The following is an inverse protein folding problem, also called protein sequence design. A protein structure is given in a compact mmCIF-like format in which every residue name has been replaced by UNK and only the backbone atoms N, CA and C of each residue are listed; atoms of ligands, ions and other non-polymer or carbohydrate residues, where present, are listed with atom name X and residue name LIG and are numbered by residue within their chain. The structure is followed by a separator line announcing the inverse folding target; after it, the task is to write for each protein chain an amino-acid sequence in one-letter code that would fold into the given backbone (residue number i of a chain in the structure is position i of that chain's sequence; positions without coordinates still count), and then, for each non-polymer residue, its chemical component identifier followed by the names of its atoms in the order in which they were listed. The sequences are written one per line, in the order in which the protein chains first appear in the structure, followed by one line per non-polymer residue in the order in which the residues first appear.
data_IF_889216260683
#
_entry.id   IF_889216260683
#
_cell.length_a   1.000
_cell.length_b   1.000
_cell.length_c   1.000
_cell.angle_alpha   90.00
_cell.angle_beta   90.00
_cell.angle_gamma   90.00
#
_symmetry.space_group_name_H-M   'P 1'
#
loop_
_entity.id
_entity.type
_entity.pdbx_description
1 polymer ?
#
# COMPACT_ATOMS: atom_id res chain seq x y z
N UNK A 1 14.69 -13.92 -3.12
CA UNK A 1 13.47 -14.27 -3.87
C UNK A 1 13.02 -15.38 -2.49
N UNK A 2 12.26 -14.60 -1.64
CA UNK A 2 11.71 -15.67 -0.35
C UNK A 2 10.51 -16.36 -1.09
N UNK A 3 10.29 -17.39 -1.63
CA UNK A 3 8.86 -17.84 -1.76
C UNK A 3 7.48 -17.48 -1.21
N UNK A 4 7.72 -17.15 -0.15
CA UNK A 4 6.49 -16.41 0.67
C UNK A 4 6.33 -14.93 0.25
N UNK A 5 7.22 -14.38 0.24
CA UNK A 5 7.01 -12.88 -0.49
C UNK A 5 6.74 -12.98 -1.99
N UNK A 6 6.89 -14.03 -2.59
CA UNK A 6 6.10 -14.04 -4.01
C UNK A 6 4.60 -15.05 -3.89
N UNK A 7 4.13 -15.47 -2.44
CA UNK A 7 2.99 -15.83 -2.41
C UNK A 7 2.31 -14.69 -2.47
N UNK A 8 2.40 -13.50 -1.65
CA UNK A 8 2.02 -12.44 -1.78
C UNK A 8 2.06 -11.79 -3.14
N UNK A 9 2.33 -12.31 -3.93
CA UNK A 9 2.62 -11.49 -5.19
C UNK A 9 1.40 -10.70 -6.45
N UNK A 10 0.02 -11.16 -5.28
CA UNK A 10 -1.08 -10.32 -5.93
C UNK A 10 -1.40 -9.54 -5.32
N UNK A 11 -0.92 -9.45 -4.29
CA UNK A 11 -1.23 -8.21 -3.21
C UNK A 11 0.08 -7.19 -3.09
N UNK A 12 1.26 -7.80 -3.57
CA UNK A 12 2.43 -6.71 -3.48
C UNK A 12 3.36 -6.91 -5.28
N UNK A 13 3.02 -5.41 -5.62
CA UNK A 13 3.77 -5.36 -6.72
C UNK A 13 3.40 -5.15 -7.85
N UNK A 14 1.94 -5.06 -7.77
CA UNK A 14 1.19 -5.05 -9.35
C UNK A 14 0.80 -3.18 -9.21
N UNK A 15 0.37 -3.29 -10.42
CA UNK A 15 -0.44 -1.87 -10.91
C UNK A 15 -1.96 -2.40 -11.12
N UNK A 16 -2.77 -2.29 -10.24
CA UNK A 16 -4.11 -2.84 -10.41
C UNK A 16 -5.31 -1.49 -10.34
N UNK A 17 -6.20 -1.19 -11.54
CA UNK A 17 -7.68 -0.40 -11.41
C UNK A 17 -8.60 -1.51 -10.30
N UNK A 18 -9.06 -0.54 -9.38
CA UNK A 18 -10.18 -1.36 -8.49
C UNK A 18 -11.23 -0.69 -8.58
N UNK A 19 -12.54 -1.56 -8.59
CA UNK A 19 -13.60 -0.66 -8.54
C UNK A 19 -14.63 0.28 -7.80
N UNK A 20 -14.00 0.40 -6.58
CA UNK A 20 -14.16 1.53 -5.70
C UNK A 20 -13.55 1.21 -4.26
N UNK A 21 -13.73 2.57 -3.16
CA UNK A 21 -12.77 2.50 -2.39
C UNK A 21 -12.96 1.29 -0.98
N UNK A 22 -14.06 0.88 -1.30
CA UNK A 22 -14.18 -0.78 -0.01
C UNK A 22 -13.18 -1.89 -0.32
N UNK A 23 -13.26 -1.82 -1.77
CA UNK A 23 -12.05 -2.89 -2.03
C UNK A 23 -10.25 -2.50 -1.52
N UNK A 24 -10.20 -0.65 -1.59
CA UNK A 24 -8.81 -0.57 -1.14
C UNK A 24 -9.22 -0.49 0.30
N UNK A 25 -9.71 -0.10 1.13
CA UNK A 25 -10.03 -0.43 2.50
C UNK A 25 -9.72 -2.07 2.85
N UNK A 26 -10.51 -2.91 2.35
CA UNK A 26 -10.64 -4.65 2.32
C UNK A 26 -9.03 -5.05 2.04
N UNK A 27 -8.51 -4.15 1.08
CA UNK A 27 -7.10 -5.20 0.45
C UNK A 27 -6.55 -4.78 1.82
N UNK A 28 -6.01 -2.95 1.98
CA UNK A 28 -5.32 -2.80 3.35
C UNK A 28 -5.28 -3.56 4.85
N UNK A 29 -6.49 -3.75 4.90
CA UNK A 29 -7.00 -4.38 6.30
C UNK A 29 -6.80 -5.52 6.17
N UNK A 30 -6.57 -6.38 5.27
CA UNK A 30 -5.97 -7.96 4.66
C UNK A 30 -4.77 -7.91 4.38
N UNK A 31 -4.22 -7.21 3.59
CA UNK A 31 -2.93 -6.98 3.41
C UNK A 31 -1.51 -6.85 4.53
N UNK A 32 -1.92 -5.67 4.78
CA UNK A 32 -0.99 -5.14 5.84
C UNK A 32 -0.60 -6.05 7.03
N UNK A 33 -1.78 -7.22 7.75
CA UNK A 33 -1.44 -7.64 8.71
C UNK A 33 -0.67 -9.26 7.82
N UNK A 34 -1.49 -9.39 6.75
CA UNK A 34 -0.86 -10.98 5.83
C UNK A 34 0.62 -10.39 5.85
N UNK A 35 1.29 -9.38 5.72
CA UNK A 35 2.30 -8.67 4.74
C UNK A 35 3.75 -8.48 6.46
N UNK A 36 3.30 -8.58 7.37
CA UNK A 36 3.66 -8.32 8.63
C UNK A 36 3.90 -9.97 9.49
N UNK A 37 3.03 -10.84 9.04
CA UNK A 37 3.14 -12.25 8.98
C UNK A 37 4.05 -13.15 8.65
N UNK A 38 4.02 -12.36 6.98
CA UNK A 38 5.16 -13.22 6.18
C UNK A 38 6.52 -12.58 6.53
N UNK A 39 6.67 -11.24 7.25
CA UNK A 39 7.77 -10.81 7.38
C UNK A 39 8.75 -11.45 8.50
N UNK A 40 7.61 -11.40 9.56
CA UNK A 40 8.41 -12.01 10.35
C UNK A 40 8.25 -13.76 10.63
N UNK A 41 7.60 -14.54 9.61
CA UNK A 41 8.29 -15.69 8.94
C UNK A 41 9.08 -16.09 8.77
N UNK A 42 9.66 -14.89 7.65
CA UNK A 42 10.59 -15.11 6.80
C UNK A 42 12.13 -14.66 7.74
N UNK A 43 11.87 -14.07 8.82
CA UNK A 43 13.25 -13.36 9.68
C UNK A 43 13.24 -12.21 9.53
N UNK A 44 12.63 -11.04 8.76
CA UNK A 44 12.99 -9.93 8.26
C UNK A 44 12.54 -8.91 9.03
N UNK A 45 13.84 -8.57 9.84
CA UNK A 45 13.82 -7.72 10.79
C UNK A 45 13.83 -5.93 10.54
N UNK A 46 14.70 -6.14 9.06
CA UNK A 46 14.91 -4.89 8.46
C UNK A 46 14.39 -4.58 7.35
N UNK A 47 12.41 -3.71 7.69
CA UNK A 47 11.69 -3.20 6.91
C UNK A 47 10.96 -2.17 7.32
N UNK A 48 10.25 -1.54 6.16
CA UNK A 48 9.83 -0.12 6.72
C UNK A 48 8.56 -0.35 5.28
N UNK A 49 7.69 0.35 5.79
CA UNK A 49 6.46 0.68 4.60
C UNK A 49 5.68 1.49 4.80
N UNK A 50 5.24 2.72 3.68
CA UNK A 50 4.97 3.63 3.51
C UNK A 50 3.45 3.97 2.51
N UNK A 51 2.73 4.59 2.52
CA UNK A 51 1.61 4.76 1.76
C UNK A 51 2.06 6.34 0.94
N UNK A 52 1.36 6.32 0.06
CA UNK A 52 1.37 7.48 -0.93
C UNK A 52 0.22 7.67 -1.78
N UNK A 53 -0.10 9.12 -1.90
CA UNK A 53 -1.20 9.14 -3.00
C UNK A 53 -1.14 10.14 -3.54
N UNK A 54 -1.90 10.44 -4.54
CA UNK A 54 -2.01 11.93 -5.93
C UNK A 54 -3.42 11.66 -6.40
N UNK A 55 -3.67 13.13 -6.92
CA UNK A 55 -5.09 12.68 -7.88
C UNK A 55 -4.65 13.18 -8.93
N UNK A 56 -5.12 12.90 -10.14
CA UNK A 56 -4.96 13.80 -11.26
C UNK A 56 -6.57 13.47 -11.90
N UNK A 57 -6.87 14.11 -12.47
CA UNK A 57 -8.35 14.36 -13.04
C UNK A 57 -9.70 13.26 -12.18
N UNK A 58 -9.87 12.73 -12.81
CA UNK A 58 -11.01 11.64 -11.83
C UNK A 58 -10.22 10.42 -11.17
N UNK A 59 -8.79 10.15 -11.23
CA UNK A 59 -8.37 9.15 -11.02
C UNK A 59 -7.88 9.38 -9.64
N UNK A 60 -7.79 8.79 -8.44
CA UNK A 60 -6.82 8.52 -7.15
C UNK A 60 -6.09 7.52 -7.22
N UNK A 61 -4.59 7.68 -7.43
CA UNK A 61 -3.51 6.57 -7.64
C UNK A 61 -3.20 6.33 -5.57
N UNK A 62 -3.64 5.17 -5.29
CA UNK A 62 -3.25 4.62 -4.11
C UNK A 62 -1.58 3.53 -4.03
N UNK A 63 -0.56 4.52 -3.85
CA UNK A 63 1.06 3.69 -3.81
C UNK A 63 1.37 2.78 -2.42
N UNK A 64 1.36 1.43 -2.44
CA UNK A 64 2.15 1.05 -1.02
C UNK A 64 3.70 0.96 -1.85
N UNK A 65 4.79 1.26 -1.08
CA UNK A 65 5.98 0.91 -1.14
C UNK A 65 6.53 0.28 0.07
N UNK A 66 7.20 -1.05 0.14
CA UNK A 66 7.45 -1.97 1.04
C UNK A 66 9.30 -1.97 0.58
N UNK A 67 9.86 -1.46 1.58
CA UNK A 67 11.46 -2.04 2.12
C UNK A 67 11.80 -2.81 2.74
N UNK A 68 12.37 -3.66 2.19
CA UNK A 68 12.88 -4.42 2.90
C UNK A 68 14.36 -5.25 2.52
N UNK A 69 15.24 -5.66 3.57
CA UNK A 69 16.56 -6.47 3.44
C UNK A 69 16.63 -8.15 3.04
N UNK A 70 17.14 -8.30 1.81
CA UNK A 70 17.07 -9.61 1.59
C UNK A 70 18.27 -9.97 1.51
N UNK A 71 19.08 -11.20 2.13
CA UNK A 71 20.20 -11.47 1.77
C UNK A 71 21.11 -10.37 1.54
N UNK A 72 21.16 -9.02 2.22
CA UNK A 72 22.38 -7.82 2.59
C UNK A 72 21.45 -7.24 1.92
N UNK A 73 21.39 -7.16 0.63
CA UNK A 73 20.67 -6.36 -0.20
C UNK A 73 19.57 -5.58 0.04
N UNK A 74 19.03 -3.98 -0.21
CA UNK A 74 17.81 -3.34 -0.25
C UNK A 74 16.95 -4.05 -1.38
N UNK A 75 15.19 -4.26 -1.12
CA UNK A 75 15.06 -4.57 -2.03
C UNK A 75 13.81 -3.58 -1.67
N UNK A 76 12.94 -2.96 -2.99
CA UNK A 76 11.90 -2.56 -3.09
C UNK A 76 11.07 -3.20 -3.35
N UNK A 77 9.93 -3.13 -2.93
CA UNK A 77 8.54 -3.23 -3.77
C UNK A 77 7.35 -2.17 -3.92
N UNK A 78 6.94 -2.52 -4.92
CA UNK A 78 6.15 -1.02 -5.38
C UNK A 78 4.62 -1.77 -5.47
N UNK A 79 3.38 -0.95 -5.08
CA UNK A 79 2.36 -1.76 -5.34
C UNK A 79 1.30 -0.38 -5.54
N UNK A 80 0.53 -0.22 -6.63
CA UNK A 80 0.05 0.78 -7.08
C UNK A 80 -1.40 -0.06 -7.30
N UNK A 81 -2.53 1.08 -6.75
CA UNK A 81 -3.98 1.17 -7.03
C UNK A 81 -4.78 2.32 -7.30
N UNK A 82 -5.18 2.24 -8.20
CA UNK A 82 -6.10 3.35 -9.27
C UNK A 82 -7.44 3.40 -8.65
N UNK A 83 -8.23 4.03 -8.59
CA UNK A 83 -9.67 4.23 -7.83
C UNK A 83 -9.98 5.61 -8.50
N UNK A 84 -11.64 5.31 -9.29
CA UNK A 84 -12.21 6.70 -9.30
C UNK A 84 -12.23 7.58 -8.32
N UNK A 85 -11.89 8.45 -8.24
CA UNK A 85 -11.60 9.83 -7.37
C UNK A 85 -13.52 10.21 -6.31
N UNK A 86 -14.39 9.57 -7.66
CA UNK A 86 -15.71 9.74 -7.48
C UNK A 86 -15.99 9.02 -5.81
N UNK A 87 -15.54 7.76 -5.98
CA UNK A 87 -15.66 6.86 -5.30
C UNK A 87 -15.02 7.04 -3.97
N UNK A 88 -13.80 7.53 -3.84
CA UNK A 88 -13.09 8.32 -2.73
C UNK A 88 -13.24 9.03 -1.54
N UNK A 89 -13.70 8.81 -0.24
CA UNK A 89 -14.25 9.35 0.53
C UNK A 89 -13.15 11.03 0.56
N UNK A 90 -14.05 11.87 0.96
CA UNK A 90 -13.61 13.23 1.10
C UNK A 90 -12.13 13.33 1.77
N UNK A 91 -12.39 12.73 3.04
CA UNK A 91 -10.75 12.88 3.86
C UNK A 91 -9.52 12.38 3.20
N UNK A 92 -9.56 11.21 2.42
CA UNK A 92 -8.73 10.25 1.86
C UNK A 92 -7.97 10.92 0.90
N UNK A 93 -9.13 12.05 -0.27
CA UNK A 93 -8.41 13.05 -1.40
C UNK A 93 -8.13 14.39 -0.59
N UNK A 94 -8.20 14.89 0.92
CA UNK A 94 -8.46 16.41 0.86
C UNK A 94 -6.57 16.09 1.48
N UNK A 95 -6.57 17.74 0.60
CA UNK A 95 -5.12 18.18 0.15
C UNK A 95 -3.98 17.49 -0.65
N UNK A 96 -4.97 16.45 -1.50
CA UNK A 96 -3.99 15.77 -2.48
C UNK A 96 -4.33 16.81 -3.66
N UNK A 97 -3.17 16.38 -4.53
CA UNK A 97 -2.55 17.08 -5.61
C UNK A 97 -1.75 15.51 -6.75
N UNK A 98 -1.66 16.39 -7.83
CA UNK A 98 -0.86 15.51 -9.27
C UNK A 98 0.16 14.81 -8.57
N UNK A 99 0.92 15.79 -7.77
CA UNK A 99 2.07 15.18 -6.73
C UNK A 99 1.81 13.80 -5.84
N UNK A 100 2.57 12.81 -4.99
CA UNK A 100 2.75 11.78 -4.59
C UNK A 100 2.96 12.64 -3.52
N UNK A 101 1.79 12.58 -2.46
CA UNK A 101 2.25 12.75 -0.96
C UNK A 101 2.15 12.03 -0.02
N UNK A 102 3.21 11.80 0.86
CA UNK A 102 3.13 11.25 2.25
C UNK A 102 1.41 10.87 3.12
N UNK A 103 0.84 9.72 2.62
CA UNK A 103 -0.39 9.69 3.41
C UNK A 103 -0.63 8.48 4.98
N UNK A 104 1.05 7.92 5.20
CA UNK A 104 0.88 6.82 6.00
C UNK A 104 -0.23 7.56 7.28
N UNK A 105 0.49 8.29 7.84
CA UNK A 105 0.16 8.96 9.22
C UNK A 105 -1.69 8.84 9.27
N UNK A 106 -2.08 9.73 8.17
CA UNK A 106 -3.84 9.80 7.44
C UNK A 106 -3.79 8.29 7.49
N UNK A 107 -3.86 7.68 7.07
CA UNK A 107 -4.34 6.16 6.84
C UNK A 107 -4.31 5.06 7.97
N UNK A 108 -3.50 5.54 8.83
CA UNK A 108 -3.61 4.07 10.28
C UNK A 108 -4.22 5.21 11.09
N UNK A 109 -4.42 6.48 10.93
CA UNK A 109 -5.47 6.32 11.99
C UNK A 109 -6.89 6.30 11.21
N UNK A 110 -7.31 7.01 10.17
CA UNK A 110 -8.51 6.85 9.94
C UNK A 110 -9.11 5.51 9.75
N UNK A 111 -8.05 4.39 9.43
CA UNK A 111 -8.38 2.89 9.11
C UNK A 111 -7.86 2.13 10.15
N UNK A 112 -7.50 2.59 11.21
CA UNK A 112 -6.86 2.14 12.39
C UNK A 112 -5.97 0.52 12.06
N UNK A 113 -5.10 1.28 10.77
CA UNK A 113 -4.20 0.45 10.26
C UNK A 113 -2.84 0.72 10.98
N UNK A 114 -1.62 -0.20 11.01
CA UNK A 114 -0.70 -0.56 11.40
C UNK A 114 0.22 -0.83 9.80
N UNK A 115 1.19 0.46 9.48
CA UNK A 115 2.37 0.10 8.57
C UNK A 115 3.33 -0.21 8.80
#
# INVERSE_FOLDING_TARGET
MIPLLIGLGALVGGYLVVANWQEIEGWLKEFLPKLQTVLKETGIVDYAAKLFSSVEGNVMRLVHRLYYKENGKWVEKTTVREIDEAEVPAWAKEGLTAKESDVTARYEKELELTV
#
